data_IF_022829001723
#
_entry.id   IF_022829001723
#
_cell.length_a   1.000
_cell.length_b   1.000
_cell.length_c   1.000
_cell.angle_alpha   90.00
_cell.angle_beta   90.00
_cell.angle_gamma   90.00
#
_symmetry.space_group_name_H-M   'P 1'
#
loop_
_entity.id
_entity.type
_entity.pdbx_description
1 polymer ?
#
# COMPACT_ATOMS: atom_id res chain seq x y z
N UNK A 1 -2.32 17.18 -8.78
CA UNK A 1 -2.08 17.61 -7.17
C UNK A 1 -1.04 16.26 -7.23
N UNK A 2 0.56 16.32 -7.03
CA UNK A 2 1.18 15.18 -7.28
C UNK A 2 1.41 14.33 -6.18
N UNK A 3 0.91 12.77 -7.27
CA UNK A 3 1.42 11.58 -5.89
C UNK A 3 2.88 11.49 -5.30
N UNK A 4 3.06 12.25 -4.49
CA UNK A 4 4.34 12.11 -3.35
C UNK A 4 5.04 10.61 -3.32
N UNK A 5 5.36 10.28 -3.81
CA UNK A 5 5.89 8.82 -3.69
C UNK A 5 6.58 9.45 -2.16
N UNK A 6 6.04 8.05 -1.40
CA UNK A 6 6.21 7.36 0.37
C UNK A 6 6.73 6.54 0.24
N UNK A 7 7.58 6.13 -0.92
CA UNK A 7 8.34 5.26 -1.47
C UNK A 7 9.41 4.89 -0.58
N UNK A 8 10.10 6.11 0.59
CA UNK A 8 11.44 6.55 0.78
C UNK A 8 11.38 5.78 2.12
N UNK A 9 12.27 4.71 2.57
CA UNK A 9 12.49 3.93 3.66
C UNK A 9 12.23 2.84 3.67
N UNK A 10 13.07 2.18 3.38
CA UNK A 10 14.06 1.31 4.49
C UNK A 10 14.06 0.11 3.38
N UNK A 11 15.82 -0.03 3.30
CA UNK A 11 16.71 -1.37 3.14
C UNK A 11 16.65 -2.79 3.95
N UNK A 12 15.19 -2.98 4.21
CA UNK A 12 15.10 -4.14 4.72
C UNK A 12 14.17 -5.12 3.51
N UNK A 13 14.10 -5.83 2.83
CA UNK A 13 13.87 -6.77 2.46
C UNK A 13 12.32 -6.66 2.11
N UNK A 14 12.14 -5.85 0.96
CA UNK A 14 10.40 -5.62 0.60
C UNK A 14 10.09 -6.94 -0.52
N UNK A 15 8.86 -7.51 0.06
CA UNK A 15 8.22 -8.73 -0.65
C UNK A 15 7.17 -7.67 -1.39
N UNK A 16 6.84 -8.36 -2.60
CA UNK A 16 5.29 -8.02 -3.41
C UNK A 16 4.30 -8.58 -2.94
N UNK A 17 3.32 -8.02 -2.78
CA UNK A 17 2.09 -8.06 -1.70
C UNK A 17 1.08 -7.74 -3.09
N UNK A 18 -0.10 -8.43 -3.12
CA UNK A 18 -1.23 -8.20 -4.28
C UNK A 18 -2.17 -7.93 -3.22
N UNK A 19 -2.41 -6.62 -3.33
CA UNK A 19 -3.63 -5.50 -2.41
C UNK A 19 -4.12 -5.07 -3.24
N UNK A 20 -5.96 -5.43 -2.94
CA UNK A 20 -6.99 -4.55 -3.19
C UNK A 20 -7.60 -3.52 -2.51
N UNK A 21 -7.88 -2.48 -3.06
CA UNK A 21 -8.29 -1.07 -2.11
C UNK A 21 -10.01 -1.81 -2.43
N UNK A 22 -10.07 -1.91 -0.86
CA UNK A 22 -11.69 -1.71 -0.57
C UNK A 22 -12.84 -0.42 -1.04
N UNK A 23 -12.45 0.58 -1.28
CA UNK A 23 -13.02 2.20 -1.56
C UNK A 23 -13.30 1.47 -3.35
N UNK A 24 -12.23 1.18 -4.21
CA UNK A 24 -12.19 1.22 -5.73
C UNK A 24 -12.29 0.28 -5.94
N UNK A 25 -11.91 -0.96 -5.51
CA UNK A 25 -11.91 -2.61 -5.56
C UNK A 25 -10.85 -3.21 -6.93
N UNK A 26 -10.21 -1.65 -6.77
CA UNK A 26 -8.70 -2.08 -7.42
C UNK A 26 -7.61 -2.90 -7.05
N UNK A 27 -7.76 -3.64 -7.76
CA UNK A 27 -5.87 -4.96 -7.13
C UNK A 27 -4.80 -4.33 -7.70
N UNK A 28 -3.79 -4.45 -7.03
CA UNK A 28 -2.26 -3.85 -7.37
C UNK A 28 -1.60 -4.73 -7.07
N UNK A 29 -0.23 -4.78 -7.21
CA UNK A 29 0.91 -5.68 -6.54
C UNK A 29 1.96 -4.07 -5.92
N UNK A 30 1.78 -3.88 -4.70
CA UNK A 30 2.78 -3.05 -4.01
C UNK A 30 4.22 -3.73 -3.28
N UNK A 31 4.94 -2.94 -3.05
CA UNK A 31 6.02 -3.29 -2.18
C UNK A 31 5.74 -3.27 -0.52
N UNK A 32 6.28 -4.14 0.29
CA UNK A 32 5.64 -3.51 1.16
C UNK A 32 7.09 -4.53 2.21
N UNK A 33 7.49 -3.76 3.03
CA UNK A 33 8.89 -3.94 4.24
C UNK A 33 8.81 -5.52 4.59
N UNK A 34 9.36 -6.75 4.18
CA UNK A 34 9.42 -7.45 5.33
C UNK A 34 9.52 -7.78 6.82
N UNK A 35 8.29 -8.27 7.37
CA UNK A 35 8.04 -7.52 8.92
C UNK A 35 6.82 -6.92 9.19
N UNK A 36 6.62 -6.15 8.08
CA UNK A 36 5.20 -5.19 8.03
C UNK A 36 3.94 -5.93 7.45
N UNK A 37 3.18 -6.02 8.11
CA UNK A 37 1.69 -6.26 7.10
C UNK A 37 1.19 -5.37 6.85
N UNK A 38 -0.16 -5.77 5.88
CA UNK A 38 -0.34 -5.11 4.51
C UNK A 38 -1.71 -3.90 5.27
N UNK A 39 -2.10 -4.33 6.45
CA UNK A 39 -2.83 -3.32 7.40
C UNK A 39 -2.07 -2.33 7.84
N UNK A 40 -0.68 -2.93 8.38
CA UNK A 40 0.11 -1.43 9.27
C UNK A 40 0.70 -1.01 7.56
N UNK A 41 1.28 -1.44 7.07
CA UNK A 41 1.42 -0.53 5.54
C UNK A 41 0.26 0.55 4.83
N UNK A 42 -0.93 -0.40 4.96
CA UNK A 42 -2.22 0.48 4.63
C UNK A 42 -2.66 1.70 5.20
N UNK A 43 -2.25 1.63 6.73
CA UNK A 43 -2.59 3.10 7.28
C UNK A 43 -1.57 3.84 7.01
N UNK A 44 -0.34 3.49 6.31
CA UNK A 44 0.85 4.65 6.26
C UNK A 44 0.47 4.90 4.46
N UNK A 45 -0.61 4.20 3.89
CA UNK A 45 -0.49 4.46 2.34
C UNK A 45 -2.14 4.69 2.17
N UNK A 46 -2.19 6.15 1.36
CA UNK A 46 -3.38 5.98 0.58
C UNK A 46 -3.81 5.71 -0.71
N UNK A 47 -4.90 5.03 -1.40
CA UNK A 47 -5.29 4.97 -2.18
C UNK A 47 -5.21 6.35 -3.21
N UNK A 48 -4.07 6.39 -4.43
CA UNK A 48 -4.19 7.35 -5.07
C UNK A 48 -5.85 7.60 -5.95
N UNK A 49 -6.37 6.79 -6.20
CA UNK A 49 -7.56 7.10 -6.84
C UNK A 49 -8.76 7.35 -6.10
N UNK A 50 -8.96 6.63 -4.77
CA UNK A 50 -10.52 7.03 -3.99
C UNK A 50 -10.22 7.83 -3.21
N UNK A 51 -8.72 8.27 -2.79
CA UNK A 51 -8.13 8.88 -1.50
C UNK A 51 -8.46 7.97 -0.25
N UNK A 52 -8.60 6.93 -0.43
CA UNK A 52 -9.23 6.21 1.02
C UNK A 52 -7.75 5.83 1.66
N UNK A 53 -7.95 6.12 2.99
CA UNK A 53 -7.15 5.87 3.80
C UNK A 53 -7.31 4.70 4.47
N UNK A 54 -6.14 4.07 5.14
CA UNK A 54 -6.68 2.04 5.92
C UNK A 54 -7.24 1.19 4.67
N UNK A 55 -7.74 1.22 3.36
CA UNK A 55 -8.32 0.72 2.26
C UNK A 55 -7.57 -0.04 2.04
N UNK A 56 -6.50 -0.60 1.97
CA UNK A 56 -5.82 -1.63 1.53
C UNK A 56 -6.02 -3.12 2.11
N UNK A 57 -6.76 -4.17 1.29
CA UNK A 57 -6.49 -5.45 1.69
C UNK A 57 -5.87 -6.36 1.11
N UNK A 58 -4.82 -7.56 1.54
CA UNK A 58 -4.42 -8.75 0.95
C UNK A 58 -5.87 -9.73 0.27
N UNK A 59 -5.27 -10.06 -0.98
CA UNK A 59 -5.55 -10.69 -1.83
C UNK A 59 -4.70 -12.04 -2.11
#
# INVERSE_FOLDING_TARGET
>A
MGFRDLFVGDNAGNYSAKVKCTGCNRVTVVKIPQGKTVEKWSKGTKCGQCNASDSWTSV
#
